data_IF_420200019203
#
_entry.id   IF_420200019203
#
_cell.length_a   1.000
_cell.length_b   1.000
_cell.length_c   1.000
_cell.angle_alpha   90.00
_cell.angle_beta   90.00
_cell.angle_gamma   90.00
#
_symmetry.space_group_name_H-M   'P 1'
#
loop_
_entity.id
_entity.type
_entity.pdbx_description
1 polymer ?
#
# COMPACT_ATOMS: atom_id res chain seq x y z
N UNK A 1 -27.94 17.13 -4.05
CA UNK A 1 -27.22 17.16 -5.34
C UNK A 1 -26.23 16.36 -6.00
N UNK A 2 -26.72 15.23 -6.78
CA UNK A 2 -25.98 14.53 -7.79
C UNK A 2 -25.61 15.06 -8.81
N UNK A 3 -24.41 16.04 -8.55
CA UNK A 3 -23.71 16.54 -10.50
C UNK A 3 -22.29 16.06 -10.53
N UNK A 4 -22.52 14.43 -11.11
CA UNK A 4 -21.13 14.06 -11.12
C UNK A 4 -20.84 13.27 -12.69
N UNK A 5 -22.19 12.85 -13.02
CA UNK A 5 -22.19 11.79 -14.20
C UNK A 5 -22.28 11.97 -15.34
N UNK A 6 -22.59 13.12 -15.84
CA UNK A 6 -23.09 13.52 -17.25
C UNK A 6 -21.88 13.05 -17.77
N UNK A 7 -22.49 12.65 -19.28
CA UNK A 7 -21.30 11.95 -20.79
C UNK A 7 -20.41 13.17 -20.85
N UNK A 8 -20.71 14.26 -20.92
CA UNK A 8 -19.51 15.33 -20.64
C UNK A 8 -18.49 15.17 -19.99
N UNK A 9 -18.71 15.09 -18.87
CA UNK A 9 -17.60 15.02 -17.63
C UNK A 9 -16.77 13.55 -17.80
N UNK A 10 -17.61 12.11 -18.63
CA UNK A 10 -16.57 11.16 -18.99
C UNK A 10 -15.99 11.43 -20.13
N UNK A 11 -16.30 12.27 -21.11
CA UNK A 11 -15.34 12.76 -22.25
C UNK A 11 -14.56 13.92 -21.52
N UNK A 12 -14.57 14.61 -20.86
CA UNK A 12 -13.65 15.72 -20.37
C UNK A 12 -12.64 14.67 -19.79
N UNK A 13 -12.97 14.03 -19.05
CA UNK A 13 -12.05 12.68 -17.77
C UNK A 13 -11.18 12.04 -19.27
N UNK A 14 -11.57 11.46 -20.18
CA UNK A 14 -11.14 11.34 -21.28
C UNK A 14 -10.06 12.06 -22.10
N UNK A 15 -10.60 13.13 -22.44
CA UNK A 15 -9.86 14.27 -23.06
C UNK A 15 -8.24 14.53 -21.97
N UNK A 16 -8.84 14.87 -20.95
CA UNK A 16 -7.57 15.33 -19.74
C UNK A 16 -6.63 14.20 -19.94
N UNK A 17 -6.69 13.27 -20.08
CA UNK A 17 -5.58 12.07 -20.64
C UNK A 17 -4.89 12.25 -21.51
N UNK A 18 -5.07 13.29 -22.17
CA UNK A 18 -4.54 12.97 -23.95
C UNK A 18 -3.94 14.64 -23.19
N UNK A 19 -3.82 15.52 -22.70
CA UNK A 19 -3.29 16.91 -21.93
C UNK A 19 -2.01 16.75 -21.50
N UNK A 20 -1.32 15.78 -21.80
CA UNK A 20 0.03 15.62 -21.49
C UNK A 20 1.21 14.81 -22.20
N UNK A 21 2.40 15.37 -22.38
CA UNK A 21 2.80 14.64 -23.42
C UNK A 21 3.58 13.34 -23.24
N UNK A 22 3.34 13.07 -21.52
CA UNK A 22 3.81 11.64 -21.39
C UNK A 22 2.86 10.72 -21.48
N UNK A 23 1.40 10.78 -21.85
CA UNK A 23 -0.13 10.44 -22.09
C UNK A 23 -0.08 10.02 -23.81
N UNK A 24 1.11 10.71 -24.33
CA UNK A 24 0.90 10.85 -26.04
C UNK A 24 2.03 9.99 -26.61
N UNK A 25 3.21 10.00 -26.17
CA UNK A 25 4.09 9.36 -26.13
C UNK A 25 4.86 7.98 -25.31
N UNK A 26 4.82 6.96 -26.21
CA UNK A 26 5.16 5.52 -24.85
C UNK A 26 6.88 6.08 -24.67
N UNK A 27 7.25 6.49 -23.98
CA UNK A 27 8.51 6.70 -23.38
C UNK A 27 9.24 5.51 -23.13
N UNK A 28 10.46 4.93 -23.11
CA UNK A 28 10.90 3.34 -22.64
C UNK A 28 12.35 3.76 -22.98
N UNK A 29 12.61 2.51 -22.55
CA UNK A 29 14.48 1.98 -23.13
C UNK A 29 14.70 0.77 -23.41
N UNK A 30 15.86 0.42 -22.98
CA UNK A 30 16.21 -1.03 -23.49
C UNK A 30 16.95 -1.30 -21.86
N UNK A 31 16.96 -2.71 -21.55
CA UNK A 31 17.66 -3.37 -20.41
C UNK A 31 19.01 -3.56 -20.90
N UNK A 32 19.98 -2.90 -20.28
CA UNK A 32 21.54 -3.45 -20.18
C UNK A 32 22.29 -3.93 -19.12
N UNK A 33 21.89 -4.37 -18.07
CA UNK A 33 22.32 -5.13 -17.21
C UNK A 33 20.84 -5.52 -16.05
N UNK A 34 21.39 -6.60 -15.42
CA UNK A 34 20.65 -7.70 -14.66
C UNK A 34 21.20 -7.98 -13.67
N UNK A 35 20.24 -7.77 -12.21
CA UNK A 35 20.87 -8.25 -10.85
C UNK A 35 19.63 -8.90 -10.39
N UNK A 36 19.92 -9.82 -9.42
CA UNK A 36 18.85 -10.81 -8.78
C UNK A 36 17.41 -9.88 -8.25
N UNK A 37 18.07 -8.43 -7.86
CA UNK A 37 17.00 -7.62 -7.24
C UNK A 37 16.95 -6.51 -7.92
N UNK A 38 16.77 -6.18 -9.12
CA UNK A 38 17.37 -4.69 -10.09
C UNK A 38 17.18 -5.37 -11.55
N UNK A 39 16.83 -4.67 -12.64
CA UNK A 39 17.52 -4.36 -13.45
C UNK A 39 17.96 -3.14 -14.27
N UNK A 40 19.04 -2.67 -15.21
CA UNK A 40 18.99 -1.48 -15.83
C UNK A 40 18.52 -0.96 -16.75
N UNK A 41 18.03 -0.08 -17.34
CA UNK A 41 17.62 0.37 -18.25
C UNK A 41 18.34 1.97 -18.88
N UNK A 42 18.66 1.61 -20.29
CA UNK A 42 19.03 2.73 -21.09
C UNK A 42 18.07 3.12 -21.28
N UNK A 43 18.22 4.77 -22.20
CA UNK A 43 17.52 5.26 -22.62
C UNK A 43 15.98 5.96 -22.39
N UNK A 44 15.85 5.95 -20.64
CA UNK A 44 14.52 6.81 -20.41
C UNK A 44 14.81 7.32 -19.59
N UNK A 45 16.21 7.85 -18.71
CA UNK A 45 16.33 8.99 -17.74
C UNK A 45 15.37 10.26 -17.78
N UNK A 46 15.84 10.92 -18.47
CA UNK A 46 15.12 11.94 -19.25
C UNK A 46 13.29 11.80 -19.23
N UNK A 47 13.07 11.27 -19.20
CA UNK A 47 11.72 10.80 -19.01
C UNK A 47 11.30 9.83 -17.60
N UNK A 48 11.94 9.88 -17.12
CA UNK A 48 11.27 8.82 -15.72
C UNK A 48 11.15 9.44 -14.42
N UNK A 49 10.45 9.32 -13.47
CA UNK A 49 10.37 9.96 -12.42
C UNK A 49 10.41 8.28 -11.25
N UNK A 50 11.30 8.91 -9.95
CA UNK A 50 11.31 7.87 -9.40
C UNK A 50 9.80 7.51 -8.29
N UNK A 51 9.13 6.22 -8.24
CA UNK A 51 8.46 5.69 -8.26
C UNK A 51 7.27 5.39 -9.41
N UNK A 52 7.66 5.90 -10.70
CA UNK A 52 6.77 5.43 -12.01
C UNK A 52 7.12 4.07 -12.17
N UNK A 53 5.94 3.36 -12.42
CA UNK A 53 5.51 2.19 -12.56
C UNK A 53 5.78 1.55 -14.32
N UNK A 54 6.81 0.61 -14.54
CA UNK A 54 7.15 0.69 -15.72
C UNK A 54 6.58 -0.92 -16.43
N UNK A 55 6.73 -1.13 -17.79
CA UNK A 55 5.80 -2.29 -18.35
C UNK A 55 7.32 -3.02 -18.78
N UNK A 56 7.73 -3.86 -18.72
CA UNK A 56 8.92 -4.63 -19.27
C UNK A 56 8.61 -6.00 -19.96
N UNK A 57 8.81 -5.58 -21.58
CA UNK A 57 8.28 -7.38 -22.29
C UNK A 57 9.61 -8.16 -22.55
N UNK A 58 9.23 -8.67 -21.57
CA UNK A 58 10.12 -10.21 -21.66
C UNK A 58 9.73 -11.52 -22.62
N UNK A 59 10.13 -12.39 -22.65
CA UNK A 59 10.09 -13.44 -23.59
C UNK A 59 9.03 -14.34 -23.26
N UNK A 60 8.86 -14.23 -21.88
CA UNK A 60 7.50 -14.80 -20.97
C UNK A 60 6.33 -14.04 -21.01
N UNK A 61 6.36 -12.79 -21.52
CA UNK A 61 5.32 -11.90 -21.13
C UNK A 61 5.45 -10.31 -20.66
N UNK A 62 4.52 -9.78 -20.32
CA UNK A 62 4.30 -8.87 -19.86
C UNK A 62 4.57 -8.91 -18.28
N UNK A 63 5.87 -7.91 -17.81
CA UNK A 63 6.24 -8.13 -16.30
C UNK A 63 6.04 -6.33 -16.16
N UNK A 64 5.39 -6.27 -14.73
CA UNK A 64 5.71 -4.99 -13.93
C UNK A 64 7.03 -5.06 -12.78
N UNK A 65 7.25 -3.48 -13.23
CA UNK A 65 8.62 -2.80 -12.21
C UNK A 65 7.88 -1.23 -11.81
N UNK A 66 9.25 -0.94 -10.43
CA UNK A 66 9.20 0.23 -10.35
C UNK A 66 10.49 1.00 -10.47
N UNK A 67 10.50 2.10 -11.10
CA UNK A 67 11.62 2.76 -11.16
C UNK A 67 12.37 3.48 -9.08
N UNK A 68 13.19 3.39 -9.43
CA UNK A 68 13.42 3.03 -7.69
C UNK A 68 15.11 3.91 -7.75
N UNK A 69 15.44 4.29 -9.26
CA UNK A 69 16.84 5.20 -9.01
C UNK A 69 16.70 5.83 -10.51
N UNK A 70 17.14 6.95 -10.39
CA UNK A 70 17.55 7.88 -11.80
C UNK A 70 19.08 8.33 -11.85
N UNK A 71 20.03 7.64 -12.73
CA UNK A 71 21.12 7.95 -13.05
C UNK A 71 21.13 9.25 -14.69
N UNK A 72 22.15 9.73 -14.41
CA UNK A 72 22.28 10.56 -16.44
C UNK A 72 21.85 9.78 -17.40
N UNK A 73 22.17 8.59 -17.34
CA UNK A 73 22.64 7.92 -18.25
C UNK A 73 21.58 6.87 -18.40
N UNK A 74 21.32 6.01 -16.96
CA UNK A 74 20.68 5.07 -17.04
C UNK A 74 19.27 4.96 -15.82
N UNK A 75 18.53 4.33 -15.63
CA UNK A 75 17.73 3.81 -14.85
C UNK A 75 17.94 2.63 -14.12
N UNK A 76 17.75 2.99 -12.99
CA UNK A 76 16.97 1.33 -12.14
C UNK A 76 15.58 1.11 -11.90
N UNK A 77 15.23 -0.57 -12.21
CA UNK A 77 13.50 -0.92 -12.23
C UNK A 77 14.29 -2.04 -10.91
N UNK A 78 13.01 -2.03 -10.23
CA UNK A 78 12.85 -3.10 -9.28
C UNK A 78 11.59 -3.59 -9.42
N UNK A 79 11.59 -5.08 -9.45
CA UNK A 79 10.68 -5.87 -10.10
C UNK A 79 9.49 -6.01 -9.20
N UNK A 80 8.17 -6.19 -9.49
CA UNK A 80 7.09 -6.51 -8.48
C UNK A 80 7.18 -8.16 -8.56
N UNK A 81 7.65 -8.54 -9.62
CA UNK A 81 7.85 -10.41 -9.26
C UNK A 81 9.05 -10.72 -9.24
N UNK A 82 9.04 -11.96 -8.15
CA UNK A 82 10.97 -12.51 -7.72
C UNK A 82 11.34 -13.02 -9.05
N UNK A 83 11.16 -13.08 -9.62
CA UNK A 83 11.72 -13.16 -11.11
C UNK A 83 11.21 -12.82 -12.28
N UNK A 84 12.17 -11.55 -12.26
CA UNK A 84 11.62 -10.82 -13.43
C UNK A 84 11.70 -11.31 -14.91
N UNK A 85 12.56 -12.08 -15.16
CA UNK A 85 12.77 -12.48 -16.59
C UNK A 85 12.87 -11.85 -17.17
N UNK A 86 14.43 -10.69 -16.83
CA UNK A 86 14.44 -9.98 -17.82
C UNK A 86 15.91 -10.68 -18.85
N UNK A 87 15.74 -10.06 -19.70
CA UNK A 87 16.98 -10.31 -20.76
C UNK A 87 17.68 -9.09 -21.17
N UNK A 88 18.99 -8.81 -21.49
CA UNK A 88 19.79 -8.00 -21.97
C UNK A 88 18.84 -7.43 -23.27
N UNK A 89 18.84 -6.26 -23.79
CA UNK A 89 18.07 -5.46 -24.87
C UNK A 89 16.61 -5.70 -24.70
N UNK A 90 15.84 -6.47 -23.68
CA UNK A 90 14.07 -6.55 -23.22
C UNK A 90 14.04 -4.54 -23.26
N UNK A 91 12.67 -4.26 -23.77
CA UNK A 91 12.05 -3.46 -23.73
C UNK A 91 11.42 -3.12 -22.59
N UNK A 92 11.69 -1.67 -22.00
CA UNK A 92 11.05 -1.25 -20.94
C UNK A 92 10.32 0.08 -20.73
N UNK A 93 8.96 0.24 -20.79
CA UNK A 93 8.23 1.43 -21.13
C UNK A 93 7.33 1.79 -19.84
N UNK A 94 7.88 3.39 -19.69
CA UNK A 94 7.15 3.79 -18.71
C UNK A 94 5.58 3.35 -18.95
N UNK A 95 4.57 2.92 -17.98
CA UNK A 95 3.19 2.76 -17.97
C UNK A 95 2.70 3.99 -18.05
N UNK A 96 1.97 4.10 -18.96
CA UNK A 96 0.86 5.77 -18.96
C UNK A 96 -0.10 5.31 -18.73
N UNK A 97 -0.53 5.24 -17.07
CA UNK A 97 -1.68 4.49 -16.59
C UNK A 97 -1.82 5.17 -15.32
N UNK A 98 -2.80 5.68 -14.49
CA UNK A 98 -2.97 5.88 -12.80
C UNK A 98 -3.42 4.27 -12.29
N UNK A 99 -2.78 4.13 -11.12
CA UNK A 99 -2.45 2.48 -10.52
C UNK A 99 -4.19 2.61 -10.16
N UNK A 100 -4.77 0.66 -9.45
CA UNK A 100 -6.02 0.96 -8.92
C UNK A 100 -6.16 2.09 -7.58
N UNK A 101 -6.86 2.03 -7.62
CA UNK A 101 -7.73 3.17 -7.27
C UNK A 101 -8.83 2.69 -6.10
N UNK A 102 -9.08 2.33 -5.07
CA UNK A 102 -9.63 1.80 -3.74
C UNK A 102 -11.08 2.87 -4.26
N UNK A 103 -11.94 1.48 -4.05
CA UNK A 103 -13.71 1.79 -4.11
C UNK A 103 -14.24 0.97 -2.85
N UNK A 104 -15.62 1.28 -3.00
CA UNK A 104 -16.82 1.00 -1.63
C UNK A 104 -17.09 -0.66 -1.60
N UNK A 105 -16.84 -1.61 -2.60
CA UNK A 105 -16.37 -2.27 -3.04
C UNK A 105 -15.41 -3.56 -2.82
N UNK A 106 -14.74 -2.50 -2.34
CA UNK A 106 -13.15 -3.46 -1.38
C UNK A 106 -13.39 -4.06 -0.86
N UNK A 107 -14.50 -3.75 0.49
CA UNK A 107 -15.08 -4.91 1.55
C UNK A 107 -15.36 -6.07 1.61
N UNK A 108 -14.69 -6.59 2.16
CA UNK A 108 -15.38 -8.33 2.12
C UNK A 108 -14.12 -9.10 0.93
N UNK A 109 -13.22 -7.94 0.55
CA UNK A 109 -12.27 -8.30 -0.26
C UNK A 109 -10.80 -8.46 -0.28
N UNK A 110 -10.04 -9.77 -0.86
CA UNK A 110 -7.99 -9.68 -0.53
C UNK A 110 -7.56 -9.10 -1.70
N UNK A 111 -6.51 -8.18 -1.61
CA UNK A 111 -6.35 -7.75 -3.08
C UNK A 111 -4.61 -7.71 -2.49
N UNK A 112 -3.56 -7.51 -3.57
CA UNK A 112 -2.40 -7.53 -3.12
C UNK A 112 -2.01 -6.27 -3.29
N UNK A 113 -0.38 -5.93 -3.54
CA UNK A 113 0.46 -4.23 -2.99
C UNK A 113 -0.51 -3.62 -4.33
N UNK A 114 -0.81 -4.08 -5.11
CA UNK A 114 -0.57 -3.20 -7.01
C UNK A 114 -2.66 -3.37 -6.81
N UNK A 115 -3.37 -3.58 -5.85
CA UNK A 115 -4.68 -3.46 -5.94
C UNK A 115 -5.06 -4.44 -6.74
N UNK A 116 -4.67 -5.80 -6.88
CA UNK A 116 -5.50 -6.86 -8.03
C UNK A 116 -6.43 -7.57 -6.88
N UNK A 117 -7.30 -8.30 -7.31
CA UNK A 117 -7.92 -8.83 -6.21
C UNK A 117 -7.39 -10.56 -6.34
N UNK A 118 -7.44 -11.03 -4.83
CA UNK A 118 -6.02 -12.71 -5.16
C UNK A 118 -7.07 -13.26 -4.70
N UNK A 119 -8.57 -13.38 -3.78
CA UNK A 119 -9.23 -14.23 -3.34
C UNK A 119 -10.17 -14.85 -4.29
N UNK A 120 -10.02 -14.65 -5.87
CA UNK A 120 -11.17 -15.57 -6.77
C UNK A 120 -12.09 -15.06 -6.02
N UNK A 121 -12.35 -14.21 -6.18
CA UNK A 121 -14.42 -13.46 -6.27
C UNK A 121 -14.39 -12.70 -7.29
N UNK A 122 -13.30 -12.75 -8.69
CA UNK A 122 -13.60 -12.03 -10.33
C UNK A 122 -13.17 -10.50 -9.53
N UNK A 123 -13.79 -9.55 -10.68
CA UNK A 123 -12.89 -8.02 -10.47
C UNK A 123 -13.97 -7.08 -9.55
N UNK A 124 -12.83 -6.14 -8.93
CA UNK A 124 -13.03 -5.55 -8.01
C UNK A 124 -13.66 -3.85 -8.92
N UNK A 125 -14.07 -3.02 -8.30
CA UNK A 125 -14.80 -1.44 -8.93
C UNK A 125 -13.48 -1.12 -8.63
N UNK A 126 -12.89 -0.03 -9.38
CA UNK A 126 -12.50 1.51 -9.57
C UNK A 126 -12.88 2.15 -9.01
N UNK A 127 -12.30 2.89 -8.02
CA UNK A 127 -12.33 4.42 -7.73
C UNK A 127 -12.39 5.38 -8.66
N UNK A 128 -12.30 6.47 -8.64
CA UNK A 128 -11.88 7.65 -9.27
C UNK A 128 -10.37 7.76 -8.99
N UNK A 129 -9.39 7.98 -9.85
CA UNK A 129 -7.97 7.84 -9.91
C UNK A 129 -7.39 9.21 -9.40
N UNK A 130 -7.70 9.34 -8.21
CA UNK A 130 -7.36 10.66 -7.99
C UNK A 130 -5.36 10.62 -7.06
N UNK A 131 -4.36 12.09 -7.68
CA UNK A 131 -3.18 11.61 -7.54
C UNK A 131 -3.18 11.18 -5.58
N UNK A 132 -1.82 10.46 -5.32
CA UNK A 132 -1.86 10.09 -4.02
C UNK A 132 -2.29 10.97 -2.92
N UNK A 133 -2.86 10.63 -2.06
CA UNK A 133 -4.09 11.67 -1.38
C UNK A 133 -2.89 12.55 -0.11
N UNK A 134 -2.09 13.60 -0.50
CA UNK A 134 -1.28 14.34 0.34
C UNK A 134 -1.80 14.32 1.68
N UNK A 135 -1.85 13.62 2.67
CA UNK A 135 -1.89 13.88 3.94
C UNK A 135 -2.69 15.33 4.62
N UNK A 136 -3.75 15.40 4.99
CA UNK A 136 -3.86 16.49 5.65
C UNK A 136 -3.22 17.58 6.34
N UNK A 137 -2.73 18.69 6.56
CA UNK A 137 -1.96 18.80 7.63
C UNK A 137 -2.30 19.23 8.67
N UNK A 138 -0.94 19.10 9.47
CA UNK A 138 -1.18 18.66 10.89
C UNK A 138 -1.92 19.72 11.95
N UNK A 139 -2.29 21.25 11.13
CA UNK A 139 -2.93 22.01 11.39
C UNK A 139 -5.05 22.02 11.15
N UNK A 140 -4.94 21.03 9.98
CA UNK A 140 -6.20 20.88 9.50
C UNK A 140 -6.62 19.77 10.11
N UNK A 141 -5.87 18.57 10.85
CA UNK A 141 -6.87 18.05 11.29
C UNK A 141 -7.56 18.45 12.26
N UNK A 142 -8.55 17.41 13.09
CA UNK A 142 -9.15 17.12 14.25
C UNK A 142 -8.49 16.86 15.37
N UNK A 143 -8.39 17.18 16.09
CA UNK A 143 -7.93 16.89 17.44
C UNK A 143 -8.51 15.12 18.10
N UNK A 144 -7.43 14.46 18.48
CA UNK A 144 -8.02 12.92 19.26
C UNK A 144 -8.85 13.81 20.67
N UNK A 145 -9.98 13.12 20.60
CA UNK A 145 -10.91 13.20 21.48
C UNK A 145 -11.79 12.46 21.90
N UNK A 146 -11.98 11.61 21.01
CA UNK A 146 -13.35 10.82 21.55
C UNK A 146 -12.72 9.46 21.27
N UNK A 147 -12.99 8.76 22.41
CA UNK A 147 -12.88 7.41 23.05
C UNK A 147 -13.75 6.56 22.36
N UNK A 148 -13.67 5.05 22.48
CA UNK A 148 -14.53 3.83 22.30
C UNK A 148 -13.74 2.70 22.86
N UNK A 149 -14.67 1.74 23.11
CA UNK A 149 -14.74 0.81 23.80
C UNK A 149 -14.34 -0.08 22.79
N UNK A 150 -13.09 -1.18 23.10
CA UNK A 150 -12.57 -2.13 22.57
C UNK A 150 -13.19 -3.42 22.07
N UNK A 151 -13.93 -3.55 23.51
CA UNK A 151 -14.54 -4.72 23.73
C UNK A 151 -13.02 -5.86 24.53
N UNK A 152 -11.90 -5.04 24.75
CA UNK A 152 -10.87 -5.69 24.92
C UNK A 152 -10.85 -5.36 26.71
N UNK A 153 -11.34 -5.90 27.75
CA UNK A 153 -11.39 -5.05 28.86
C UNK A 153 -9.83 -4.18 29.34
N UNK A 154 -8.68 -4.96 29.66
CA UNK A 154 -7.24 -4.39 30.09
C UNK A 154 -6.98 -3.27 29.14
N UNK A 155 -7.35 -3.45 27.91
CA UNK A 155 -7.12 -2.36 27.23
C UNK A 155 -7.99 -0.90 27.73
N UNK A 156 -9.27 -1.16 27.56
CA UNK A 156 -10.79 -0.39 27.91
C UNK A 156 -10.45 0.18 29.33
N UNK A 157 -9.89 -0.55 30.31
CA UNK A 157 -9.54 0.35 31.88
C UNK A 157 -8.59 0.98 31.72
N UNK A 158 -7.03 0.30 31.09
CA UNK A 158 -6.08 1.11 31.64
C UNK A 158 -5.41 1.51 30.65
N UNK A 159 -5.58 1.58 29.20
CA UNK A 159 -4.75 1.97 28.12
C UNK A 159 -6.04 2.63 27.03
N UNK A 160 -7.24 3.15 27.88
CA UNK A 160 -8.40 4.11 26.33
C UNK A 160 -7.69 4.09 25.26
N UNK A 161 -8.43 3.86 24.21
CA UNK A 161 -8.13 4.28 22.74
C UNK A 161 -9.07 5.12 22.33
N UNK A 162 -8.88 6.22 22.08
CA UNK A 162 -9.47 7.16 21.20
C UNK A 162 -9.17 6.91 19.08
N UNK A 163 -10.20 7.52 18.59
CA UNK A 163 -10.48 7.66 16.80
C UNK A 163 -9.43 8.23 16.93
N UNK A 164 -8.63 8.46 15.73
CA UNK A 164 -7.46 8.59 14.79
C UNK A 164 -6.29 8.49 15.38
N UNK A 165 -6.08 7.42 16.51
CA UNK A 165 -4.77 7.46 17.21
C UNK A 165 -3.91 6.24 16.90
N UNK A 166 -2.48 6.41 17.25
CA UNK A 166 -1.76 5.44 16.27
C UNK A 166 -1.22 4.85 17.54
N UNK A 167 -1.22 3.72 17.74
CA UNK A 167 -0.15 2.54 18.71
C UNK A 167 0.30 1.41 18.11
N UNK A 168 1.35 0.95 18.89
CA UNK A 168 2.08 -0.30 18.40
C UNK A 168 1.61 -1.22 19.80
N UNK A 169 2.01 -2.40 18.97
CA UNK A 169 1.56 -3.59 20.06
C UNK A 169 2.76 -4.31 19.48
N UNK A 170 3.75 -4.28 20.52
CA UNK A 170 4.76 -5.09 20.78
C UNK A 170 4.89 -6.72 21.27
N UNK A 171 5.07 -7.81 20.39
CA UNK A 171 4.45 -8.62 20.79
C UNK A 171 5.48 -9.93 19.71
N UNK A 172 6.08 -10.84 20.70
CA UNK A 172 7.10 -12.22 20.20
C UNK A 172 5.57 -12.96 19.73
N UNK A 173 6.20 -14.38 18.94
CA UNK A 173 5.67 -15.45 18.19
C UNK A 173 5.01 -16.30 19.34
N UNK A 174 3.56 -16.31 19.42
CA UNK A 174 2.71 -17.11 19.90
C UNK A 174 2.14 -16.40 21.53
N UNK A 175 1.71 -15.48 21.31
CA UNK A 175 1.65 -14.80 22.38
C UNK A 175 0.03 -14.07 22.51
N UNK A 176 -0.79 -14.33 21.60
CA UNK A 176 -1.62 -14.02 21.52
C UNK A 176 -1.99 -12.91 20.37
N UNK A 177 -0.66 -12.16 19.58
CA UNK A 177 -1.18 -11.40 19.02
C UNK A 177 -2.15 -11.20 17.64
N UNK A 178 -2.09 -12.18 16.84
CA UNK A 178 -3.30 -12.51 16.32
C UNK A 178 -4.62 -12.30 16.84
N UNK A 179 -4.94 -12.92 17.98
CA UNK A 179 -6.18 -12.93 18.55
C UNK A 179 -6.20 -11.72 19.02
N UNK A 180 -5.63 -10.85 19.78
CA UNK A 180 -6.01 -9.71 20.00
C UNK A 180 -6.20 -8.45 18.99
N UNK A 181 -5.46 -8.65 17.45
CA UNK A 181 -5.18 -7.85 16.54
C UNK A 181 -7.12 -8.28 15.74
N UNK A 182 -7.36 -9.21 15.94
CA UNK A 182 -8.94 -9.98 15.43
C UNK A 182 -9.69 -9.49 16.78
N UNK A 183 -9.65 -9.20 17.60
CA UNK A 183 -10.33 -8.96 18.69
C UNK A 183 -10.84 -7.52 18.65
N UNK A 184 -9.81 -6.73 18.25
CA UNK A 184 -9.58 -4.83 18.13
C UNK A 184 -10.58 -4.98 16.47
N UNK A 185 -10.71 -5.71 15.81
CA UNK A 185 -10.76 -5.64 14.40
C UNK A 185 -12.36 -5.63 14.84
N UNK A 186 -13.18 -6.84 15.27
CA UNK A 186 -14.33 -7.03 15.75
C UNK A 186 -14.95 -5.93 16.75
N UNK A 187 -14.03 -4.82 16.96
CA UNK A 187 -14.52 -4.54 18.00
C UNK A 187 -15.98 -2.93 17.09
N UNK A 188 -17.12 -3.10 17.86
CA UNK A 188 -18.37 -2.37 17.28
C UNK A 188 -18.10 -0.82 17.45
N UNK A 189 -16.67 -0.39 17.29
CA UNK A 189 -16.46 1.06 16.85
C UNK A 189 -15.92 1.45 15.73
N UNK A 190 -15.99 0.52 14.73
CA UNK A 190 -15.18 0.77 13.13
C UNK A 190 -16.20 0.58 11.87
N UNK A 191 -16.63 1.13 11.36
CA UNK A 191 -17.09 1.12 10.03
C UNK A 191 -16.76 0.20 8.98
N UNK A 192 -15.43 0.84 9.31
CA UNK A 192 -14.27 0.02 8.05
C UNK A 192 -13.00 -0.63 8.60
N UNK A 193 -12.61 -2.11 8.36
CA UNK A 193 -11.09 -2.33 8.66
C UNK A 193 -10.42 -2.77 7.72
N UNK A 194 -9.36 -2.11 7.07
CA UNK A 194 -7.96 -2.16 6.61
C UNK A 194 -6.77 -2.86 7.45
N UNK A 195 -6.69 -4.26 6.87
CA UNK A 195 -5.80 -5.09 7.09
C UNK A 195 -4.61 -5.21 5.98
N UNK A 196 -3.44 -4.78 6.55
CA UNK A 196 -1.94 -4.72 5.95
C UNK A 196 -1.31 -6.50 6.62
N UNK A 197 -1.35 -7.21 5.65
CA UNK A 197 -0.45 -8.29 5.91
C UNK A 197 0.75 -8.89 5.18
N UNK A 198 2.20 -8.34 5.68
CA UNK A 198 3.23 -8.20 5.27
C UNK A 198 3.92 -8.98 5.66
N UNK A 199 4.67 -10.11 4.60
CA UNK A 199 5.97 -10.79 4.49
C UNK A 199 4.98 -12.25 5.95
N UNK A 200 4.30 -12.16 6.26
CA UNK A 200 3.53 -13.37 7.02
C UNK A 200 3.57 -14.53 5.91
N UNK A 201 3.30 -16.04 6.42
CA UNK A 201 3.21 -17.20 5.25
C UNK A 201 1.82 -17.13 5.18
N UNK A 202 1.52 -18.11 4.03
CA UNK A 202 0.07 -17.65 3.23
C UNK A 202 -0.33 -18.51 3.72
N UNK A 203 -0.17 -19.72 4.92
CA UNK A 203 -1.37 -20.20 5.41
C UNK A 203 -1.61 -19.47 6.69
N UNK A 204 -0.66 -18.73 7.57
CA UNK A 204 -0.80 -17.57 8.63
C UNK A 204 -2.20 -16.91 8.32
N UNK A 205 -1.87 -16.13 6.77
CA UNK A 205 -2.57 -15.37 6.60
C UNK A 205 -4.43 -16.07 6.00
N UNK A 206 -4.06 -17.24 5.67
CA UNK A 206 -5.68 -17.77 5.43
C UNK A 206 -5.65 -18.04 6.88
N UNK A 207 -5.50 -18.84 7.48
CA UNK A 207 -5.78 -19.14 9.14
C UNK A 207 -6.45 -17.57 9.51
N UNK A 208 -5.71 -16.74 9.68
CA UNK A 208 -6.21 -14.85 10.22
C UNK A 208 -7.27 -14.84 9.64
N UNK A 209 -7.31 -14.57 7.74
CA UNK A 209 -8.18 -13.99 7.53
C UNK A 209 -9.99 -14.96 7.55
N UNK A 210 -10.04 -16.35 7.77
CA UNK A 210 -11.50 -17.11 7.54
C UNK A 210 -11.22 -17.12 8.87
N UNK A 211 -10.15 -17.82 9.63
CA UNK A 211 -10.40 -18.40 11.38
C UNK A 211 -10.69 -17.41 12.35
N UNK A 212 -9.40 -16.40 12.07
CA UNK A 212 -9.56 -15.83 13.35
C UNK A 212 -10.24 -14.52 13.34
N UNK A 213 -10.51 -13.61 12.33
CA UNK A 213 -11.07 -12.76 11.80
C UNK A 213 -12.65 -12.87 11.64
N UNK A 214 -12.80 -14.31 11.02
CA UNK A 214 -14.22 -14.82 10.54
C UNK A 214 -15.06 -13.85 9.79
N UNK A 215 -16.14 -14.60 8.93
CA UNK A 215 -16.92 -13.80 7.78
C UNK A 215 -17.79 -12.80 8.45
N UNK A 216 -18.16 -12.33 9.52
CA UNK A 216 -18.68 -11.04 10.06
C UNK A 216 -17.74 -9.93 9.74
N UNK A 217 -16.73 -10.34 10.35
CA UNK A 217 -15.72 -8.96 10.67
C UNK A 217 -14.84 -8.67 8.96
N UNK A 218 -14.83 -9.99 8.28
CA UNK A 218 -14.32 -9.72 7.15
C UNK A 218 -15.34 -9.21 5.80
N UNK A 219 -16.62 -9.04 6.29
CA UNK A 219 -17.15 -8.55 5.24
C UNK A 219 -16.97 -6.52 5.15
N UNK A 220 -16.65 -6.38 6.37
CA UNK A 220 -16.32 -4.73 6.62
C UNK A 220 -14.73 -4.77 6.22
N UNK A 221 -13.99 -5.67 6.42
CA UNK A 221 -12.86 -5.44 5.74
C UNK A 221 -12.30 -5.83 4.70
N UNK A 222 -10.98 -5.12 4.45
CA UNK A 222 -10.14 -5.25 3.18
C UNK A 222 -9.02 -5.44 3.32
N UNK A 223 -8.52 -6.97 3.14
CA UNK A 223 -7.29 -7.03 3.35
C UNK A 223 -6.70 -7.13 2.22
N UNK A 224 -4.94 -6.41 2.79
CA UNK A 224 -4.04 -6.31 1.81
C UNK A 224 -2.95 -7.13 1.91
N UNK A 225 -2.78 -7.87 0.98
CA UNK A 225 -1.81 -9.03 1.40
C UNK A 225 -0.14 -8.89 0.53
N UNK A 226 1.10 -9.12 1.14
CA UNK A 226 1.85 -9.49 0.04
C UNK A 226 2.93 -10.71 1.19
N UNK A 227 2.70 -11.96 0.92
CA UNK A 227 3.34 -12.71 1.64
C UNK A 227 4.89 -12.77 1.47
N UNK A 228 5.41 -13.48 2.71
CA UNK A 228 6.31 -13.97 2.63
C UNK A 228 7.45 -13.94 1.53
N UNK A 229 6.59 -15.02 0.61
CA UNK A 229 7.68 -15.25 -0.51
C UNK A 229 7.50 -14.37 -2.03
N UNK A 230 6.56 -13.06 -1.73
CA UNK A 230 6.59 -12.32 -2.67
C UNK A 230 7.95 -11.35 -2.58
N UNK A 231 7.88 -10.78 -3.66
CA UNK A 231 9.17 -9.43 -4.04
C UNK A 231 9.42 -8.69 -2.65
N UNK A 232 10.76 -8.42 -2.40
CA UNK A 232 10.68 -6.90 -1.57
C UNK A 232 10.02 -5.93 -1.65
N UNK A 233 9.50 -5.90 -3.40
CA UNK A 233 8.82 -4.32 -3.70
C UNK A 233 7.07 -4.74 -3.50
N UNK A 234 6.89 -5.65 -3.60
CA UNK A 234 5.24 -6.13 -3.06
C UNK A 234 5.44 -6.03 -1.53
N UNK A 235 6.06 -6.62 -0.74
CA UNK A 235 5.69 -6.44 0.84
C UNK A 235 6.31 -4.61 0.95
N UNK A 236 7.18 -4.09 0.33
CA UNK A 236 7.03 -2.37 0.56
C UNK A 236 5.93 -2.01 -0.03
N UNK A 237 5.31 -2.15 -0.78
CA UNK A 237 3.78 -1.41 -1.09
C UNK A 237 2.79 -2.60 -0.59
N UNK A 238 2.70 -3.49 0.08
CA UNK A 238 1.51 -3.43 0.77
C UNK A 238 1.11 -2.96 1.77
N UNK A 239 1.87 -2.03 2.62
CA UNK A 239 1.47 -0.67 3.82
C UNK A 239 0.72 0.27 2.93
N UNK A 240 1.64 0.69 1.92
CA UNK A 240 1.28 2.18 0.94
C UNK A 240 -0.30 1.94 0.56
N UNK A 241 -0.57 0.69 0.08
CA UNK A 241 -1.92 0.24 -0.42
C UNK A 241 -2.56 0.28 0.71
N UNK A 242 -2.82 -0.06 1.96
CA UNK A 242 -3.32 -0.16 3.00
C UNK A 242 -4.21 0.95 3.74
N UNK A 243 -2.66 1.62 3.11
CA UNK A 243 -2.75 2.91 4.03
C UNK A 243 -3.61 4.10 2.73
N UNK A 244 -3.89 3.70 1.44
CA UNK A 244 -4.00 4.47 0.66
C UNK A 244 -5.98 4.01 0.78
N UNK A 245 -6.15 2.85 0.98
CA UNK A 245 -7.66 2.27 1.31
C UNK A 245 -7.66 3.20 2.61
N UNK A 246 -7.31 2.63 4.03
CA UNK A 246 -8.04 3.23 4.53
C UNK A 246 -8.23 5.21 4.79
N UNK A 247 -7.25 5.87 4.15
CA UNK A 247 -7.26 7.14 3.43
C UNK A 247 -9.23 7.44 2.83
N UNK A 248 -9.26 6.32 1.53
CA UNK A 248 -10.19 6.55 0.82
C UNK A 248 -11.75 6.33 2.08
N UNK A 249 -11.46 5.37 2.54
CA UNK A 249 -12.82 5.34 3.51
C UNK A 249 -12.72 6.56 4.47
N UNK A 250 -11.44 7.29 4.91
CA UNK A 250 -11.57 8.41 5.74
C UNK A 250 -12.12 9.46 4.95
N UNK A 251 -11.75 9.70 3.86
CA UNK A 251 -12.49 10.83 3.52
C UNK A 251 -13.94 10.72 2.99
N UNK A 252 -14.13 9.51 2.92
CA UNK A 252 -16.24 9.04 2.80
C UNK A 252 -16.57 9.45 4.07
N UNK A 253 -16.10 9.69 5.26
CA UNK A 253 -16.87 9.56 6.24
C UNK A 253 -16.50 8.40 7.60
N UNK A 254 -15.51 7.94 7.60
CA UNK A 254 -15.80 6.25 7.90
C UNK A 254 -14.55 6.38 8.98
N UNK A 255 -15.21 5.83 10.11
CA UNK A 255 -14.23 5.68 11.69
C UNK A 255 -13.32 3.97 10.69
N UNK A 256 -12.32 4.40 10.39
CA UNK A 256 -11.50 3.21 9.75
C UNK A 256 -10.62 2.64 10.73
N UNK A 257 -10.54 1.58 10.66
CA UNK A 257 -9.12 0.64 11.88
C UNK A 257 -8.30 0.04 10.44
N UNK A 258 -6.86 0.69 10.76
CA UNK A 258 -5.83 0.40 9.96
C UNK A 258 -4.58 -0.65 10.76
N UNK A 259 -4.73 -2.05 10.79
CA UNK A 259 -3.94 -2.62 10.98
C UNK A 259 -2.52 -3.21 10.43
N UNK A 260 -2.25 -2.87 10.67
CA UNK A 260 -0.48 -3.03 9.83
C UNK A 260 0.55 -4.47 10.46
N UNK A 261 0.18 -5.27 10.18
CA UNK A 261 1.29 -6.91 10.25
C UNK A 261 2.00 -7.80 9.95
N UNK A 262 3.64 -7.10 9.52
CA UNK A 262 3.95 -6.58 10.73
C UNK A 262 4.62 -4.86 10.14
N UNK A 263 5.23 -3.84 10.97
CA UNK A 263 6.16 -2.21 10.48
C UNK A 263 7.70 -3.38 10.75
N UNK A 264 7.87 -4.06 11.44
CA UNK A 264 9.02 -5.05 11.65
C UNK A 264 9.33 -5.42 9.59
N UNK A 265 7.98 -6.34 9.03
CA UNK A 265 8.30 -6.70 7.92
C UNK A 265 8.31 -6.03 6.98
N UNK A 266 7.89 -4.68 6.93
CA UNK A 266 7.84 -3.53 5.88
C UNK A 266 9.22 -2.66 6.61
N UNK A 267 9.83 -2.86 7.62
CA UNK A 267 11.18 -2.08 7.60
C UNK A 267 12.32 -3.29 7.25
N UNK A 268 12.00 -4.14 6.95
CA UNK A 268 12.86 -5.29 6.58
C UNK A 268 13.08 -5.22 5.02
N UNK A 269 11.25 -5.05 4.51
CA UNK A 269 11.43 -5.04 2.70
C UNK A 269 11.78 -3.45 2.45
N UNK A 270 11.68 -1.99 3.01
CA UNK A 270 12.54 -1.27 2.63
C UNK A 270 14.09 -1.65 2.59
N UNK A 271 14.74 -2.43 4.01
CA UNK A 271 16.35 -2.66 3.83
C UNK A 271 16.21 -3.16 2.66
N UNK A 272 15.42 -4.38 1.96
CA UNK A 272 16.16 -4.83 1.33
C UNK A 272 16.16 -4.27 -0.35
N UNK A 273 15.28 -3.87 -0.54
CA UNK A 273 15.24 -2.60 -1.44
C UNK A 273 16.19 -1.69 -1.54
N UNK A 274 16.44 -0.87 -0.67
CA UNK A 274 17.56 0.56 -0.56
C UNK A 274 19.06 -0.25 -0.46
N UNK A 275 19.13 -1.66 -0.60
CA UNK A 275 20.52 -2.17 -0.13
C UNK A 275 20.58 -2.58 -1.56
N UNK A 276 19.60 -3.21 -2.33
CA UNK A 276 19.43 -3.60 -3.67
C UNK A 276 20.07 -2.46 -4.35
N UNK A 277 19.26 -1.22 -4.05
CA UNK A 277 19.84 -0.27 -5.07
C UNK A 277 21.31 0.52 -4.67
N UNK A 278 21.77 -0.05 -3.85
CA UNK A 278 23.45 0.77 -3.36
C UNK A 278 23.59 1.85 -2.32
N UNK A 279 22.54 1.69 -1.32
CA UNK A 279 22.39 2.37 -0.68
C UNK A 279 23.27 1.98 1.03
N UNK A 280 24.48 2.29 1.47
CA UNK A 280 24.93 1.13 2.55
C UNK A 280 23.91 1.18 3.95
N UNK A 281 23.93 0.32 4.32
CA UNK A 281 23.21 0.22 6.00
C UNK A 281 24.37 1.41 7.09
N UNK A 282 23.94 1.84 7.51
CA UNK A 282 24.24 2.94 8.59
C UNK A 282 23.73 2.17 9.83
N UNK A 283 22.83 2.01 10.60
CA UNK A 283 22.37 2.37 11.45
C UNK A 283 21.56 0.30 12.08
N UNK A 284 22.47 -0.17 12.28
CA UNK A 284 21.91 -1.90 12.93
C UNK A 284 21.44 -2.85 11.92
N UNK A 285 21.93 -2.12 11.01
CA UNK A 285 22.14 -3.16 9.87
C UNK A 285 20.87 -2.40 8.71
N UNK A 286 20.29 -1.07 9.03
CA UNK A 286 19.35 -0.15 7.86
C UNK A 286 19.84 0.65 7.54
N UNK A 287 19.82 0.79 6.52
CA UNK A 287 19.90 2.25 5.46
C UNK A 287 19.58 3.05 5.93
N UNK A 288 19.66 4.39 5.84
CA UNK A 288 18.92 5.58 6.55
C UNK A 288 17.47 6.32 5.98
N UNK A 289 17.26 5.59 4.47
CA UNK A 289 16.02 5.84 4.20
C UNK A 289 14.96 5.34 4.96
N UNK A 290 15.21 4.26 5.53
CA UNK A 290 14.05 3.42 6.24
C UNK A 290 13.69 4.10 7.05
N UNK A 291 14.79 4.46 7.84
CA UNK A 291 13.99 5.71 9.32
C UNK A 291 13.30 7.26 8.96
N UNK A 292 13.31 7.19 7.59
CA UNK A 292 12.32 8.09 6.67
C UNK A 292 11.05 7.74 6.16
N UNK A 293 11.24 6.86 5.60
CA UNK A 293 9.91 6.16 4.89
C UNK A 293 8.93 5.77 6.04
N UNK A 294 9.58 5.26 6.86
CA UNK A 294 8.83 4.19 8.01
C UNK A 294 7.72 5.62 8.54
N UNK A 295 8.09 6.80 9.40
CA UNK A 295 7.45 7.38 9.64
C UNK A 295 6.46 8.19 8.75
N UNK A 296 7.08 8.60 7.41
CA UNK A 296 6.18 9.23 6.16
C UNK A 296 5.29 8.38 6.31
N UNK A 297 5.06 6.77 5.82
CA UNK A 297 4.07 6.12 5.72
C UNK A 297 3.04 6.51 7.24
N UNK A 298 3.48 6.23 8.30
CA UNK A 298 2.44 5.86 9.68
C UNK A 298 2.06 7.69 10.30
N UNK A 299 2.60 8.80 9.78
CA UNK A 299 2.17 10.02 9.84
C UNK A 299 1.02 10.25 8.84
N UNK A 300 0.33 9.88 7.81
CA UNK A 300 -0.55 9.42 7.06
C UNK A 300 -2.30 8.92 8.16
N UNK A 301 -1.85 8.00 9.53
CA UNK A 301 -2.80 7.55 9.98
C UNK A 301 -3.55 8.91 10.73
N UNK A 302 -4.22 9.18 11.51
CA UNK A 302 -4.48 10.09 12.26
C UNK A 302 -6.23 10.40 11.96
N UNK A 303 -6.88 11.31 12.96
CA UNK A 303 -7.87 11.66 12.46
C UNK A 303 -8.14 12.79 10.98
N UNK A 304 -9.11 12.65 10.32
CA UNK A 304 -9.38 13.75 9.20
C UNK A 304 -9.43 15.19 9.38
N UNK A 305 -9.82 15.90 8.30
CA UNK A 305 -10.35 17.11 8.51
C UNK A 305 -12.28 17.16 8.49
N UNK A 306 -12.27 18.42 9.44
CA UNK A 306 -13.74 19.03 9.56
C UNK A 306 -14.18 17.92 8.60
N UNK A 307 -15.67 17.26 8.91
CA UNK A 307 -16.50 16.26 8.19
C UNK A 307 -16.32 15.64 7.45
N UNK A 308 -15.00 14.92 7.73
CA UNK A 308 -14.55 13.72 7.46
C UNK A 308 -14.16 12.22 8.74
N UNK A 309 -13.71 11.47 8.54
CA UNK A 309 -13.65 10.04 8.84
C UNK A 309 -12.38 10.12 9.67
N UNK A 310 -12.26 9.27 10.58
CA UNK A 310 -10.78 9.03 10.86
C UNK A 310 -9.66 7.82 10.73
N UNK A 311 -8.95 7.30 10.65
CA UNK A 311 -7.92 6.49 10.74
C UNK A 311 -7.29 6.22 12.11
N UNK A 312 -7.73 5.10 13.20
CA UNK A 312 -7.08 4.58 13.69
C UNK A 312 -6.00 3.50 13.42
N UNK A 313 -5.17 3.79 13.84
CA UNK A 313 -4.08 2.65 13.50
C UNK A 313 -3.30 1.82 14.29
N UNK A 314 -3.20 0.56 14.26
CA UNK A 314 -2.55 -0.56 15.19
C UNK A 314 -1.30 -1.51 14.27
N UNK A 315 0.19 -1.04 15.11
CA UNK A 315 1.09 -1.60 14.09
C UNK A 315 1.98 -1.99 15.05
N UNK A 316 1.55 -3.50 14.56
CA UNK A 316 2.51 -4.81 15.27
C UNK A 316 3.92 -4.45 14.81
N UNK A 317 4.95 -4.93 16.24
CA UNK A 317 6.33 -4.68 15.69
C UNK A 317 6.66 -6.16 16.19
#
# INVERSE_FOLDING_TARGET
MQAGNSALHAVERTLSRFGNDRTLLRCGGRVDEISPSHYRVRGMSLNARLGDVVEHRSASGLRTGEVVRIGPDETLIAPYDRNPDAGIGDHVFIRTGRGTAPHASWRGRVVDALGRPVDGKGFLGSGMDVAPAVPPSAMARQRVATGFMTGVRVIDIFTPICFGQRLGIFAGSGVGKSTLLAMLASADAFDTVVVALVGERGREVREFLEDTIGPECLAKTVAVVATSDESAMMRRRAPDMAMRVAEHFRDEGHRVLLVLDSITRFAHALREVAIGIGEPPVARGYPASVFTDLPKLLERAGPGVDGTGSITAILSV
#
